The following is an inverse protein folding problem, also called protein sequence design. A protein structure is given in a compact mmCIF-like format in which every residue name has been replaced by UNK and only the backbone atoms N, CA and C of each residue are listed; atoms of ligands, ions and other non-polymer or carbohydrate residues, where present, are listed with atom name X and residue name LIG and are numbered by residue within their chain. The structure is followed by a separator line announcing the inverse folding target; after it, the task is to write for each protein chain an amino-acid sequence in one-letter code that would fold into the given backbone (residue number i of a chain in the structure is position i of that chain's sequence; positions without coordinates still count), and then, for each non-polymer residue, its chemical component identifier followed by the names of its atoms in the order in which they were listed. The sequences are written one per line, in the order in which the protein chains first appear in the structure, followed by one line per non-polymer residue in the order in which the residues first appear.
data_IF_302399247993
#
_entry.id   IF_302399247993
#
_cell.length_a   1.000
_cell.length_b   1.000
_cell.length_c   1.000
_cell.angle_alpha   90.00
_cell.angle_beta   90.00
_cell.angle_gamma   90.00
#
_symmetry.space_group_name_H-M   'P 1'
#
loop_
_entity.id
_entity.type
_entity.pdbx_description
1 polymer ?
#
# COMPACT_ATOMS: atom_id res chain seq x y z
N UNK A 1 -29.53 -2.43 -4.94
CA UNK A 1 -30.85 -2.37 -4.24
C UNK A 1 -31.15 -3.42 -3.85
N UNK A 2 -30.93 -3.78 -1.79
CA UNK A 2 -30.95 -4.24 -1.22
C UNK A 2 -32.34 -4.87 -1.00
N UNK A 3 -32.49 -5.93 0.17
CA UNK A 3 -33.94 -6.35 0.32
C UNK A 3 -33.91 -6.50 1.53
N UNK A 4 -35.44 -6.51 2.55
CA UNK A 4 -35.66 -6.84 3.69
C UNK A 4 -35.78 -5.29 4.49
N UNK A 5 -35.85 -5.50 6.07
CA UNK A 5 -35.92 -4.29 6.35
C UNK A 5 -34.35 -3.21 6.25
N UNK A 6 -35.23 -2.11 6.48
CA UNK A 6 -34.23 -1.19 6.54
C UNK A 6 -33.82 -0.50 7.44
N UNK A 7 -32.87 -0.13 8.29
CA UNK A 7 -32.36 -0.34 9.80
C UNK A 7 -31.99 0.83 10.21
N UNK A 8 -31.32 1.82 9.37
CA UNK A 8 -31.02 2.87 9.82
C UNK A 8 -31.46 4.14 8.80
N UNK A 9 -31.45 5.18 9.24
CA UNK A 9 -32.16 6.75 8.89
C UNK A 9 -31.50 7.43 9.22
N UNK A 10 -31.50 8.69 8.32
CA UNK A 10 -30.90 9.74 8.99
C UNK A 10 -30.20 9.97 9.83
N UNK A 11 -28.63 8.95 9.42
CA UNK A 11 -27.56 9.07 9.91
C UNK A 11 -26.75 9.87 10.19
N UNK A 12 -26.52 11.02 10.87
CA UNK A 12 -25.26 12.11 11.19
C UNK A 12 -23.83 12.15 12.12
N UNK A 13 -23.45 11.46 11.44
CA UNK A 13 -22.05 10.94 12.27
C UNK A 13 -21.23 12.60 12.62
N UNK A 14 -20.72 12.41 13.19
CA UNK A 14 -19.76 13.57 13.59
C UNK A 14 -18.19 13.63 13.03
N UNK A 15 -18.09 12.30 13.13
CA UNK A 15 -16.63 12.08 11.97
C UNK A 15 -15.42 11.48 13.36
N UNK A 16 -15.78 11.41 14.80
CA UNK A 16 -15.13 10.65 15.80
C UNK A 16 -15.30 9.54 16.35
N UNK A 17 -16.61 8.95 15.44
CA UNK A 17 -17.60 7.67 16.34
C UNK A 17 -16.36 6.14 15.65
N UNK A 18 -16.56 5.18 16.51
CA UNK A 18 -15.93 3.89 16.09
C UNK A 18 -16.29 2.80 15.44
N UNK A 19 -17.61 3.71 15.32
CA UNK A 19 -19.02 2.06 14.60
C UNK A 19 -19.68 3.44 13.78
N UNK A 20 -20.57 3.02 12.98
CA UNK A 20 -21.78 3.90 12.15
C UNK A 20 -22.58 3.97 13.50
N UNK A 21 -23.15 2.81 14.16
CA UNK A 21 -23.76 2.42 15.06
C UNK A 21 -23.52 3.64 16.24
N UNK A 22 -23.09 4.01 16.85
CA UNK A 22 -22.08 5.33 17.54
C UNK A 22 -22.89 6.85 16.97
N UNK A 23 -22.99 6.78 15.82
CA UNK A 23 -23.77 8.22 15.05
C UNK A 23 -25.36 8.57 15.27
N UNK A 24 -25.46 9.56 15.53
CA UNK A 24 -27.08 10.36 16.13
C UNK A 24 -27.53 9.50 14.91
N UNK A 25 -29.00 8.70 14.31
CA UNK A 25 -30.04 8.71 13.68
C UNK A 25 -31.57 8.45 14.04
N UNK A 26 -32.33 8.26 13.04
CA UNK A 26 -33.69 7.60 13.61
C UNK A 26 -33.82 6.58 14.73
N UNK A 27 -35.15 6.57 14.75
CA UNK A 27 -35.23 5.29 15.90
C UNK A 27 -34.82 3.67 15.13
N UNK A 28 -34.32 2.88 15.46
CA UNK A 28 -34.09 1.86 14.79
C UNK A 28 -34.93 1.38 13.93
N UNK A 29 -35.22 0.63 12.68
CA UNK A 29 -36.16 0.03 12.20
C UNK A 29 -37.51 1.08 11.58
N UNK A 30 -37.36 2.60 12.40
CA UNK A 30 -38.01 3.81 11.71
C UNK A 30 -37.38 4.48 10.85
N UNK A 31 -38.02 4.11 9.28
CA UNK A 31 -37.28 4.97 8.71
C UNK A 31 -38.68 5.19 7.11
N UNK A 32 -38.41 6.90 6.48
CA UNK A 32 -39.38 6.82 5.20
C UNK A 32 -38.45 6.63 4.47
N UNK A 33 -37.60 5.70 3.81
CA UNK A 33 -36.79 5.16 2.84
C UNK A 33 -37.33 3.89 2.03
N UNK A 34 -37.20 3.96 1.00
CA UNK A 34 -37.20 2.19 0.25
C UNK A 34 -35.70 1.93 -0.08
N UNK A 35 -35.74 0.61 -0.94
CA UNK A 35 -34.60 0.09 -0.89
C UNK A 35 -33.58 0.85 -2.59
N UNK A 36 -34.13 1.69 -3.31
CA UNK A 36 -33.67 2.63 -3.89
C UNK A 36 -32.55 3.67 -3.43
N UNK A 37 -33.01 3.86 -1.90
CA UNK A 37 -32.17 4.77 -1.43
C UNK A 37 -31.03 4.70 -0.80
N UNK A 38 -30.94 3.15 -0.88
CA UNK A 38 -30.28 2.43 0.16
C UNK A 38 -28.54 2.99 -0.20
N UNK A 39 -28.69 3.05 1.03
CA UNK A 39 -26.75 4.23 1.02
C UNK A 39 -25.54 2.78 0.57
N UNK A 40 -24.70 3.42 0.14
CA UNK A 40 -23.35 2.75 -0.45
C UNK A 40 -22.19 3.33 -0.22
N UNK A 41 -20.92 2.88 0.37
CA UNK A 41 -19.98 3.75 0.26
C UNK A 41 -18.43 2.93 -0.26
N UNK A 42 -18.07 3.52 -0.74
CA UNK A 42 -16.71 3.35 -1.71
C UNK A 42 -15.54 3.38 -0.71
N UNK A 43 -15.24 2.48 0.23
CA UNK A 43 -13.57 2.82 1.12
C UNK A 43 -12.42 3.49 -0.37
N UNK A 44 -11.64 4.40 0.24
CA UNK A 44 -10.36 4.28 0.11
C UNK A 44 -9.61 3.33 -0.06
N UNK A 45 -9.32 2.28 -0.60
CA UNK A 45 -8.50 1.27 -0.33
C UNK A 45 -6.83 1.71 -0.07
N UNK A 46 -6.87 1.44 1.30
CA UNK A 46 -5.58 1.79 2.29
C UNK A 46 -4.32 1.42 1.37
N UNK A 47 -3.54 2.54 1.08
CA UNK A 47 -2.17 2.71 -0.19
C UNK A 47 -1.20 1.09 0.75
N UNK A 48 -0.71 0.43 0.01
CA UNK A 48 -0.29 -0.52 0.04
C UNK A 48 0.91 -1.13 -0.80
N UNK A 49 2.09 -1.56 -0.33
CA UNK A 49 2.98 -1.83 -1.27
C UNK A 49 3.52 -3.53 -1.11
N UNK A 50 4.34 -4.08 -2.07
CA UNK A 50 4.65 -5.23 -1.75
C UNK A 50 5.39 -5.48 -2.77
N UNK A 51 6.24 -6.86 -2.53
CA UNK A 51 7.52 -7.19 -3.46
C UNK A 51 7.17 -8.51 -4.00
N UNK A 52 7.16 -8.45 -5.58
CA UNK A 52 7.18 -9.49 -6.20
C UNK A 52 8.15 -9.86 -7.16
N UNK A 53 8.32 -11.59 -7.23
CA UNK A 53 8.84 -12.20 -7.86
C UNK A 53 10.05 -12.49 -7.40
N UNK A 54 10.43 -11.97 -6.04
CA UNK A 54 11.51 -12.85 -5.57
C UNK A 54 11.53 -13.97 -4.43
N UNK A 55 11.91 -14.40 -3.66
CA UNK A 55 12.04 -15.28 -2.52
C UNK A 55 11.36 -15.34 -1.71
N UNK A 56 10.81 -14.41 -1.18
CA UNK A 56 9.82 -14.05 -0.13
C UNK A 56 9.53 -12.73 -0.02
N UNK A 57 8.53 -12.58 0.94
CA UNK A 57 8.11 -10.98 1.05
C UNK A 57 8.83 -10.10 1.40
N UNK A 58 10.09 -10.05 1.60
CA UNK A 58 11.03 -8.97 1.69
C UNK A 58 12.02 -9.04 0.68
N UNK A 59 12.15 -9.64 -0.71
CA UNK A 59 12.45 -9.27 -1.88
C UNK A 59 11.85 -9.48 -2.77
N UNK A 60 12.09 -8.62 -4.14
CA UNK A 60 11.00 -8.43 -5.08
C UNK A 60 10.96 -7.31 -6.04
N UNK A 61 10.31 -6.91 -7.31
CA UNK A 61 9.96 -5.57 -8.02
C UNK A 61 8.95 -5.16 -6.82
N UNK A 62 9.27 -4.10 -6.67
CA UNK A 62 8.21 -3.16 -6.25
C UNK A 62 6.72 -2.73 -6.91
N UNK A 63 6.07 -3.05 -6.05
CA UNK A 63 4.42 -2.64 -6.72
C UNK A 63 3.75 -2.02 -5.28
N UNK A 64 3.00 -1.25 -5.68
CA UNK A 64 1.98 0.19 -4.92
C UNK A 64 0.32 -0.34 -5.58
N UNK A 65 -0.46 -0.39 -4.27
CA UNK A 65 -1.83 -0.20 -4.62
C UNK A 65 -1.64 1.02 -4.37
N UNK A 66 -2.65 1.96 -5.52
CA UNK A 66 -3.33 3.15 -4.90
C UNK A 66 -4.69 3.07 -6.09
N UNK A 67 -5.53 3.92 -5.45
CA UNK A 67 -7.26 3.83 -5.93
C UNK A 67 -7.48 2.80 -6.45
N UNK A 68 -7.18 1.33 -5.34
CA UNK A 68 -7.36 -0.01 -5.64
C UNK A 68 -6.50 -0.76 -6.95
N UNK A 69 -5.84 -0.09 -7.65
CA UNK A 69 -4.80 -0.70 -8.70
C UNK A 69 -3.55 -0.89 -8.02
N UNK A 70 -3.26 -2.13 -8.18
CA UNK A 70 -2.06 -2.20 -8.44
C UNK A 70 -0.87 -1.68 -9.65
N UNK A 71 0.51 -1.47 -9.35
CA UNK A 71 0.93 -0.91 -10.27
C UNK A 71 2.60 -0.99 -9.95
N UNK A 72 3.80 -0.38 -10.91
CA UNK A 72 4.98 -0.25 -10.89
C UNK A 72 5.65 1.05 -9.92
N UNK A 73 6.95 0.67 -9.39
CA UNK A 73 7.57 2.19 -9.29
C UNK A 73 8.92 2.40 -9.84
N UNK A 74 9.23 3.14 -11.05
CA UNK A 74 10.32 3.63 -11.96
C UNK A 74 11.76 3.49 -10.81
N UNK A 75 12.75 3.22 -10.76
CA UNK A 75 14.28 3.49 -10.44
C UNK A 75 14.94 5.02 -10.53
N UNK A 76 14.03 5.64 -11.16
CA UNK A 76 14.55 6.89 -11.48
C UNK A 76 14.61 7.72 -10.12
N UNK A 77 15.49 7.78 -9.90
CA UNK A 77 16.16 8.82 -8.88
C UNK A 77 15.90 7.67 -7.33
N UNK A 78 16.21 6.63 -7.64
CA UNK A 78 15.59 6.10 -6.10
C UNK A 78 17.07 5.93 -5.31
N UNK A 79 17.09 5.44 -3.83
CA UNK A 79 18.31 5.75 -2.63
C UNK A 79 18.09 5.18 -1.86
N UNK A 80 19.32 4.73 -0.78
CA UNK A 80 18.97 4.06 0.32
C UNK A 80 17.76 4.17 1.20
N UNK A 81 17.68 5.92 1.01
CA UNK A 81 16.77 5.81 2.06
C UNK A 81 14.98 5.51 1.72
N UNK A 82 15.21 5.46 -0.10
CA UNK A 82 13.54 4.74 -0.46
C UNK A 82 14.03 3.57 0.13
N UNK A 83 15.15 2.67 0.01
CA UNK A 83 14.98 1.44 0.15
C UNK A 83 14.26 1.13 1.49
N UNK A 84 15.20 2.13 2.82
CA UNK A 84 15.22 1.85 3.91
C UNK A 84 13.57 1.96 4.39
N UNK A 85 12.85 3.01 3.47
CA UNK A 85 11.24 3.36 4.39
C UNK A 85 10.86 2.07 3.31
N UNK A 86 10.49 1.80 2.36
CA UNK A 86 10.23 0.48 1.88
C UNK A 86 10.15 -0.88 2.79
N UNK A 87 11.43 -1.07 3.41
CA UNK A 87 11.84 -2.03 4.54
C UNK A 87 11.37 -2.18 5.67
N UNK A 88 11.11 -1.07 5.93
CA UNK A 88 10.83 -1.02 7.26
C UNK A 88 8.82 -0.69 7.20
N UNK A 89 8.16 -0.34 6.20
CA UNK A 89 6.77 -0.60 5.78
C UNK A 89 6.51 -1.91 5.83
N UNK A 90 7.25 -2.41 4.78
CA UNK A 90 7.28 -4.31 4.87
C UNK A 90 7.43 -4.86 6.04
N UNK A 91 7.89 -4.13 7.53
CA UNK A 91 8.38 -4.72 8.43
C UNK A 91 9.90 -5.97 7.97
N UNK A 92 10.43 -5.67 7.00
CA UNK A 92 11.38 -6.72 7.04
C UNK A 92 12.93 -5.84 7.21
N UNK A 93 12.63 -5.02 8.26
CA UNK A 93 13.85 -3.97 8.35
C UNK A 93 14.37 -3.14 8.06
N UNK A 94 15.30 -2.42 8.70
CA UNK A 94 15.57 -1.07 8.58
C UNK A 94 16.59 -0.62 7.39
N UNK A 95 16.94 -1.98 6.54
CA UNK A 95 18.15 -1.63 5.21
C UNK A 95 17.81 -2.57 4.35
N UNK A 96 18.24 -2.20 3.25
CA UNK A 96 18.17 -3.01 1.75
C UNK A 96 19.36 -2.81 0.63
N UNK A 97 18.79 -3.69 -0.40
CA UNK A 97 19.52 -3.02 -1.12
C UNK A 97 18.83 -2.86 -2.31
N UNK A 98 18.96 -2.23 -3.66
CA UNK A 98 18.62 -1.90 -4.68
C UNK A 98 19.59 -3.27 -5.69
N UNK A 99 18.73 -3.76 -6.58
CA UNK A 99 19.25 -4.47 -7.15
C UNK A 99 19.07 -4.47 -8.62
N UNK A 100 19.36 -3.85 -9.28
CA UNK A 100 19.29 -3.96 -10.99
C UNK A 100 20.48 -4.44 -11.37
N UNK A 101 19.90 -5.55 -12.60
CA UNK A 101 21.02 -6.42 -12.80
C UNK A 101 21.87 -5.37 -14.41
N UNK A 102 23.16 -5.68 -14.31
CA UNK A 102 24.18 -5.19 -14.82
C UNK A 102 24.02 -4.41 -16.59
N UNK A 103 22.64 -4.17 -17.01
CA UNK A 103 22.08 -4.04 -18.10
C UNK A 103 20.52 -3.13 -18.43
N UNK A 104 20.36 -2.41 -16.79
CA UNK A 104 19.77 -2.14 -16.74
C UNK A 104 17.74 -2.71 -17.30
N UNK A 105 17.96 -4.17 -16.77
CA UNK A 105 17.35 -5.03 -16.38
C UNK A 105 16.40 -5.17 -15.27
N UNK A 106 15.09 -4.89 -14.78
CA UNK A 106 14.59 -5.30 -13.59
C UNK A 106 14.84 -7.26 -12.91
N UNK A 107 15.44 -7.01 -11.84
CA UNK A 107 15.99 -8.87 -11.41
C UNK A 107 14.94 -9.35 -11.36
N UNK A 108 14.10 -9.41 -10.87
CA UNK A 108 12.43 -9.57 -10.34
C UNK A 108 11.66 -9.89 -11.62
N UNK A 109 12.41 -9.41 -12.83
CA UNK A 109 11.47 -9.62 -14.31
C UNK A 109 10.90 -7.94 -13.80
N UNK A 110 10.37 -7.87 -15.27
CA UNK A 110 9.30 -6.54 -15.41
C UNK A 110 8.22 -6.36 -15.03
N UNK A 111 7.50 -5.58 -14.62
CA UNK A 111 6.11 -5.58 -14.12
C UNK A 111 5.49 -5.55 -15.25
N UNK A 112 3.97 -4.60 -15.17
CA UNK A 112 2.47 -4.55 -16.06
C UNK A 112 1.71 -3.83 -15.57
N UNK A 113 0.89 -3.33 -16.39
CA UNK A 113 0.12 -2.43 -16.24
C UNK A 113 0.70 -0.60 -16.20
N UNK A 114 0.09 0.22 -15.02
CA UNK A 114 0.79 1.20 -14.64
C UNK A 114 1.97 1.38 -14.05
N UNK A 115 2.95 2.20 -14.42
CA UNK A 115 3.69 2.76 -13.42
C UNK A 115 2.67 3.92 -12.40
N UNK A 116 2.88 3.81 -11.16
CA UNK A 116 2.59 4.61 -10.09
C UNK A 116 3.34 5.98 -9.62
N UNK A 117 4.37 5.58 -9.61
CA UNK A 117 5.51 6.32 -8.95
C UNK A 117 6.85 5.85 -9.50
N UNK A 118 7.47 7.28 -9.48
CA UNK A 118 8.52 8.05 -10.47
C UNK A 118 8.84 9.39 -9.80
N UNK A 119 10.71 9.21 -9.75
CA UNK A 119 11.05 9.92 -8.86
C UNK A 119 11.05 10.39 -7.46
N UNK A 120 11.17 9.47 -7.11
CA UNK A 120 10.47 9.05 -5.60
C UNK A 120 11.86 9.21 -4.71
N UNK A 121 12.01 10.21 -3.84
CA UNK A 121 13.10 10.98 -2.55
C UNK A 121 12.34 10.74 -0.99
N UNK A 122 12.69 9.91 -0.77
CA UNK A 122 12.21 9.87 0.90
C UNK A 122 13.75 10.37 1.36
N UNK A 123 13.64 11.02 2.89
CA UNK A 123 14.36 11.52 3.69
C UNK A 123 14.82 10.46 4.64
N UNK A 124 13.84 9.12 4.91
CA UNK A 124 14.18 7.96 5.50
C UNK A 124 13.59 7.69 6.78
N UNK A 125 12.82 8.64 7.14
CA UNK A 125 12.02 8.98 8.55
C UNK A 125 10.55 9.03 7.65
N UNK A 126 10.34 8.42 6.91
CA UNK A 126 9.05 8.36 6.30
C UNK A 126 8.28 6.74 6.91
N UNK A 127 7.19 6.85 7.12
CA UNK A 127 6.83 5.74 7.60
C UNK A 127 5.92 4.65 6.65
N UNK A 128 5.97 5.36 5.41
CA UNK A 128 5.28 5.00 3.96
C UNK A 128 5.32 5.39 3.23
N UNK A 129 5.74 4.94 2.03
CA UNK A 129 6.40 5.61 0.49
C UNK A 129 5.54 6.26 0.18
N UNK A 130 4.20 6.30 0.33
CA UNK A 130 3.16 7.54 -0.47
C UNK A 130 3.73 8.92 0.61
N UNK A 131 4.11 9.05 0.92
CA UNK A 131 4.78 10.54 1.87
C UNK A 131 6.14 10.70 1.95
N UNK A 132 7.17 10.19 0.94
CA UNK A 132 7.97 10.48 0.29
C UNK A 132 7.63 11.72 -0.55
N UNK A 133 8.49 12.32 -1.06
CA UNK A 133 8.55 13.37 -2.13
C UNK A 133 8.24 12.71 -3.70
N UNK A 134 7.20 12.62 -4.52
CA UNK A 134 7.37 11.95 -6.06
C UNK A 134 6.70 12.75 -6.81
N UNK A 135 7.03 12.68 -8.22
CA UNK A 135 5.94 12.96 -9.43
C UNK A 135 4.36 12.57 -9.05
N UNK A 136 3.60 14.01 -9.50
CA UNK A 136 2.09 13.43 -9.82
C UNK A 136 1.81 11.84 -9.68
N UNK A 137 1.28 11.12 -9.43
CA UNK A 137 0.79 9.75 -9.14
C UNK A 137 0.19 9.35 -11.12
N UNK A 138 0.83 8.39 -11.75
CA UNK A 138 1.18 7.65 -12.60
C UNK A 138 1.70 8.84 -14.11
N UNK A 139 1.85 9.92 -13.42
CA UNK A 139 3.42 10.57 -14.41
C UNK A 139 4.25 10.15 -14.42
N UNK A 140 4.92 9.58 -15.26
CA UNK A 140 6.30 8.67 -15.59
C UNK A 140 7.03 9.24 -17.00
N UNK A 141 7.93 9.18 -17.15
CA UNK A 141 8.63 8.96 -18.90
C UNK A 141 9.47 7.38 -18.87
N UNK A 142 9.36 6.44 -17.71
CA UNK A 142 10.09 5.33 -18.05
C UNK A 142 9.57 4.41 -18.14
N UNK A 143 9.86 3.42 -18.47
CA UNK A 143 8.92 1.87 -18.99
C UNK A 143 9.07 1.11 -17.75
N UNK A 144 8.77 -0.35 -17.94
CA UNK A 144 8.98 -1.32 -17.40
C UNK A 144 10.30 -1.77 -17.13
N UNK A 145 11.24 -1.71 -17.66
CA UNK A 145 12.77 -2.18 -17.76
C UNK A 145 13.10 -1.34 -16.68
N UNK A 146 12.49 -0.26 -16.55
CA UNK A 146 13.12 0.48 -15.11
C UNK A 146 12.08 0.47 -14.23
N UNK A 147 11.52 -0.70 -13.92
CA UNK A 147 10.93 -0.92 -12.67
C UNK A 147 11.51 -1.49 -11.59
N UNK A 148 11.58 -0.30 -10.26
CA UNK A 148 12.37 -0.69 -9.24
C UNK A 148 12.17 -1.97 -8.46
N UNK A 149 13.48 -2.91 -8.18
CA UNK A 149 13.70 -4.08 -7.45
C UNK A 149 14.30 -3.81 -6.23
N UNK A 150 14.10 -4.33 -4.89
CA UNK A 150 14.04 -4.20 -3.54
C UNK A 150 14.10 -5.63 -3.22
N UNK A 151 15.88 -5.46 -2.23
CA UNK A 151 15.93 -6.71 -1.50
C UNK A 151 16.53 -6.27 -0.03
N UNK A 152 15.42 -6.59 0.85
CA UNK A 152 15.34 -6.04 2.67
C UNK A 152 16.17 -7.01 3.06
N UNK A 153 17.12 -6.17 4.11
CA UNK A 153 18.36 -7.14 5.09
C UNK A 153 17.23 -7.55 6.19
N UNK A 154 16.76 -8.65 6.08
CA UNK A 154 16.24 -9.46 7.26
C UNK A 154 17.02 -9.10 8.13
N UNK A 155 17.05 -8.72 9.50
CA UNK A 155 17.50 -8.85 10.55
C UNK A 155 17.32 -10.73 11.24
N UNK A 156 18.12 -11.41 10.72
CA UNK A 156 18.57 -12.65 11.64
C UNK A 156 18.83 -12.26 12.90
N UNK A 157 17.96 -11.71 14.08
CA UNK A 157 18.23 -12.04 15.68
C UNK A 157 18.05 -13.15 15.53
N UNK A 158 19.03 -14.29 15.83
CA UNK A 158 18.94 -15.18 15.88
C UNK A 158 17.67 -15.52 17.43
N UNK A 159 17.25 -16.49 16.76
CA UNK A 159 16.33 -16.71 17.84
C UNK A 159 16.86 -18.04 18.24
N UNK A 160 17.31 -17.95 19.43
CA UNK A 160 18.02 -18.38 20.27
C UNK A 160 16.81 -19.86 20.56
N UNK A 161 17.34 -20.95 19.78
CA UNK A 161 16.38 -22.58 20.05
C UNK A 161 16.55 -22.38 21.83
N UNK A 162 15.64 -21.87 22.61
CA UNK A 162 15.97 -22.96 23.70
C UNK A 162 16.06 -24.17 24.28
N UNK A 163 17.37 -24.64 24.08
CA UNK A 163 17.34 -25.89 24.55
C UNK A 163 16.74 -26.72 25.94
N UNK A 164 15.25 -27.43 25.51
CA UNK A 164 14.54 -27.53 26.76
C UNK A 164 15.43 -28.10 27.94
N UNK A 165 15.74 -27.93 29.15
CA UNK A 165 16.21 -28.59 30.22
C UNK A 165 15.14 -29.78 30.54
#
# INVERSE_FOLDING_TARGET
EGTGPIWLDDVRCQGNESSLLGCPASPWGVTNCQHREDAAVVCAEPFQLRLVGGPGRCAGRLEVNHAGQWGTVCDDGWSGNNTAVVCRELGCGEAGTVRDLPQGRPRFGPGAGRIWLDDVRCRGQERTLRNCAHRVWGRHDCTHQEDIAVVCQVRDTPSRCGTPR
#
